data_IF_304511032765
#
_entry.id   IF_304511032765
#
_cell.length_a   1.000
_cell.length_b   1.000
_cell.length_c   1.000
_cell.angle_alpha   90.00
_cell.angle_beta   90.00
_cell.angle_gamma   90.00
#
_symmetry.space_group_name_H-M   'P 1'
#
loop_
_entity.id
_entity.type
_entity.pdbx_description
1 polymer ?
#
# COMPACT_ATOMS: atom_id res chain seq x y z
N UNK A 1 -9.63 -5.00 -19.20
CA UNK A 1 -9.08 -5.74 -18.54
C UNK A 1 -7.93 -6.06 -19.07
N UNK A 2 -6.68 -4.91 -18.17
CA UNK A 2 -5.39 -5.20 -19.17
C UNK A 2 -5.10 -6.17 -18.18
N UNK A 3 -3.73 -6.83 -19.00
CA UNK A 3 -2.98 -7.86 -18.58
C UNK A 3 -2.24 -8.18 -17.12
N UNK A 4 -2.17 -6.79 -17.09
CA UNK A 4 -2.00 -6.10 -15.76
C UNK A 4 -2.41 -6.28 -14.68
N UNK A 5 -3.89 -5.71 -14.40
CA UNK A 5 -5.09 -5.71 -13.64
C UNK A 5 -5.37 -7.37 -13.67
N UNK A 6 -4.79 -8.15 -14.33
CA UNK A 6 -5.40 -9.48 -14.29
C UNK A 6 -4.38 -10.12 -13.63
N UNK A 7 -3.26 -9.56 -13.50
CA UNK A 7 -2.07 -10.16 -12.55
C UNK A 7 -2.40 -9.76 -11.16
N UNK A 8 -2.71 -8.68 -10.93
CA UNK A 8 -3.28 -8.19 -9.46
C UNK A 8 -4.43 -9.01 -9.15
N UNK A 9 -5.15 -9.04 -9.81
CA UNK A 9 -6.42 -9.98 -9.50
C UNK A 9 -5.86 -11.40 -8.97
N UNK A 10 -5.27 -11.99 -9.76
CA UNK A 10 -4.56 -13.25 -8.74
C UNK A 10 -4.35 -13.40 -8.02
N UNK A 11 -3.26 -12.23 -8.25
CA UNK A 11 -1.92 -12.30 -6.42
C UNK A 11 -2.82 -11.95 -5.57
N UNK A 12 -3.71 -10.84 -5.48
CA UNK A 12 -4.30 -10.46 -4.62
C UNK A 12 -5.75 -10.96 -3.98
N UNK A 13 -6.27 -12.10 -4.81
CA UNK A 13 -7.07 -12.86 -4.21
C UNK A 13 -5.87 -13.84 -3.81
N UNK A 14 -5.54 -14.41 -3.90
CA UNK A 14 -4.30 -15.86 -3.51
C UNK A 14 -3.97 -15.14 -2.09
N UNK A 15 -3.85 -13.81 -1.92
CA UNK A 15 -2.84 -13.49 -0.80
C UNK A 15 -4.05 -13.14 0.03
N UNK A 16 -5.25 -12.48 -0.26
CA UNK A 16 -6.27 -11.58 0.97
C UNK A 16 -5.99 -12.33 2.46
N UNK A 17 -6.22 -13.29 2.23
CA UNK A 17 -6.14 -14.15 3.46
C UNK A 17 -4.99 -14.00 4.36
N UNK A 18 -3.62 -14.38 4.21
CA UNK A 18 -2.64 -14.48 4.58
C UNK A 18 -2.54 -12.91 4.53
N UNK A 19 -2.64 -11.98 4.05
CA UNK A 19 -2.11 -10.62 3.76
C UNK A 19 -2.99 -9.76 5.41
N UNK A 20 -4.51 -9.96 5.52
CA UNK A 20 -5.29 -9.74 6.33
C UNK A 20 -4.61 -9.97 7.77
N UNK A 21 -4.09 -11.44 7.72
CA UNK A 21 -3.44 -11.87 8.82
C UNK A 21 -2.29 -11.74 9.27
N UNK A 22 -1.14 -10.91 8.32
CA UNK A 22 -0.14 -10.85 8.72
C UNK A 22 0.43 -9.96 9.72
N UNK A 23 1.14 -9.70 10.84
CA UNK A 23 1.47 -9.06 11.62
C UNK A 23 2.32 -7.81 10.95
N UNK A 24 3.00 -7.91 10.20
CA UNK A 24 3.76 -6.91 9.41
C UNK A 24 3.00 -5.44 8.80
N UNK A 25 1.77 -6.21 8.53
CA UNK A 25 0.94 -5.97 7.36
C UNK A 25 -0.09 -5.05 8.82
N UNK A 26 -0.35 -5.25 9.67
CA UNK A 26 -1.94 -5.10 10.41
C UNK A 26 -0.50 -4.50 11.78
N UNK A 27 0.43 -3.79 11.65
CA UNK A 27 1.68 -3.36 12.30
C UNK A 27 0.50 -1.82 12.71
N UNK A 28 0.17 -2.39 14.22
CA UNK A 28 -1.14 -1.04 14.65
C UNK A 28 0.08 0.22 14.51
N UNK A 29 0.99 0.59 15.33
CA UNK A 29 2.23 1.38 15.38
C UNK A 29 2.36 2.20 13.74
N UNK A 30 2.33 1.39 12.67
CA UNK A 30 2.38 2.02 11.09
C UNK A 30 1.47 2.71 11.07
N UNK A 31 -0.26 1.94 11.59
CA UNK A 31 -1.27 2.48 10.84
C UNK A 31 -1.03 4.09 11.57
N UNK A 32 -1.26 3.72 13.09
CA UNK A 32 -1.24 5.35 13.71
C UNK A 32 -0.63 6.46 13.32
N UNK A 33 0.90 5.76 12.75
CA UNK A 33 1.73 7.10 12.16
C UNK A 33 0.98 7.29 10.98
N UNK A 34 0.55 6.62 10.06
CA UNK A 34 -0.03 7.32 8.98
C UNK A 34 -1.17 8.03 9.08
N UNK A 35 -2.55 7.64 9.97
CA UNK A 35 -3.35 8.32 10.49
C UNK A 35 -3.36 9.58 11.16
N UNK A 36 -1.92 9.70 12.03
CA UNK A 36 -1.49 10.96 12.50
C UNK A 36 -0.97 11.99 11.74
N UNK A 37 -0.27 11.49 10.63
CA UNK A 37 0.57 12.09 9.59
C UNK A 37 -0.53 12.68 8.80
N UNK A 38 -1.38 12.33 9.01
CA UNK A 38 -2.53 12.49 7.94
C UNK A 38 -3.40 14.07 8.28
N UNK A 39 -3.00 14.19 9.74
CA UNK A 39 -3.47 14.76 10.66
C UNK A 39 -5.28 14.72 10.95
N UNK A 40 -5.35 13.38 10.65
CA UNK A 40 -7.40 12.85 10.46
C UNK A 40 -7.92 13.66 11.94
N UNK A 41 -9.52 13.65 11.65
CA UNK A 41 -10.21 14.41 12.77
C UNK A 41 -11.55 14.13 12.70
N UNK A 42 -12.07 14.21 13.58
CA UNK A 42 -13.84 14.07 13.69
C UNK A 42 -14.59 14.61 12.30
N UNK A 43 -14.52 15.19 11.73
CA UNK A 43 -14.74 16.23 10.62
C UNK A 43 -14.57 15.64 9.30
N UNK A 44 -13.36 15.07 9.21
CA UNK A 44 -12.90 14.27 7.81
C UNK A 44 -13.91 13.19 7.44
N UNK A 45 -13.72 13.31 5.92
CA UNK A 45 -14.33 12.05 5.15
C UNK A 45 -12.45 11.43 4.18
N UNK A 46 -12.70 10.18 4.63
CA UNK A 46 -11.51 9.65 3.87
C UNK A 46 -12.03 8.65 3.03
N UNK A 47 -10.56 8.23 1.86
CA UNK A 47 -10.64 7.66 0.57
C UNK A 47 -9.33 7.25 0.90
N UNK A 48 -9.39 5.72 1.26
CA UNK A 48 -7.94 4.67 0.82
C UNK A 48 -8.15 4.25 -0.80
N UNK A 49 -7.14 4.40 -1.27
CA UNK A 49 -7.37 4.30 -2.89
C UNK A 49 -6.52 2.78 -2.79
N UNK A 50 -6.98 1.59 -3.69
CA UNK A 50 -6.20 0.17 -3.22
C UNK A 50 -6.22 0.29 -1.40
N UNK A 51 -7.25 0.07 -1.24
CA UNK A 51 -7.25 -0.12 0.48
C UNK A 51 -7.17 -1.85 0.89
N UNK A 52 -7.22 -2.69 -0.30
CA UNK A 52 -6.88 -4.33 0.04
C UNK A 52 -7.46 -4.88 1.82
N UNK A 53 -7.08 -5.04 2.36
CA UNK A 53 -7.78 -5.71 3.20
C UNK A 53 -8.48 -4.76 4.54
N UNK A 54 -8.33 -3.50 3.93
CA UNK A 54 -9.26 -2.52 4.92
C UNK A 54 -8.63 -2.08 6.31
N UNK A 55 -7.26 -2.37 6.50
CA UNK A 55 -6.55 -2.33 7.51
C UNK A 55 -6.66 -0.97 7.79
N UNK A 56 -6.11 0.11 6.84
CA UNK A 56 -6.02 1.47 6.78
C UNK A 56 -7.20 2.26 6.92
N UNK A 57 -8.22 1.77 6.42
CA UNK A 57 -9.63 2.07 6.40
C UNK A 57 -10.49 2.33 7.89
N UNK A 58 -9.81 1.07 8.24
CA UNK A 58 -10.31 1.29 9.96
C UNK A 58 -9.71 1.64 10.85
N UNK A 59 -8.32 2.13 10.82
CA UNK A 59 -7.77 2.82 11.62
C UNK A 59 -7.94 4.22 11.13
N UNK A 60 -8.52 4.75 10.33
CA UNK A 60 -9.05 6.03 9.94
C UNK A 60 -10.45 6.25 10.72
N UNK A 61 -11.29 4.85 10.45
CA UNK A 61 -12.44 5.03 10.95
C UNK A 61 -12.56 5.43 12.28
N UNK A 62 -12.14 5.03 13.08
CA UNK A 62 -12.01 5.15 15.00
C UNK A 62 -12.11 6.81 14.67
N UNK A 63 -11.20 7.82 14.09
CA UNK A 63 -11.02 9.10 14.73
C UNK A 63 -11.56 10.25 13.16
N UNK A 64 -12.19 9.40 12.42
CA UNK A 64 -13.09 10.49 11.59
C UNK A 64 -14.35 10.05 11.50
N UNK A 65 -15.31 10.93 10.47
CA UNK A 65 -16.42 10.66 10.35
C UNK A 65 -16.38 9.47 9.78
N UNK A 66 -16.04 9.58 8.21
CA UNK A 66 -16.32 8.72 7.32
C UNK A 66 -15.32 8.04 6.82
N UNK A 67 -15.18 6.78 6.85
CA UNK A 67 -14.13 6.39 5.64
C UNK A 67 -14.49 5.68 4.64
N UNK A 68 -14.18 5.72 3.53
CA UNK A 68 -14.43 4.72 2.26
C UNK A 68 -13.15 4.07 1.53
N UNK A 69 -12.65 2.80 1.31
CA UNK A 69 -11.92 1.76 0.82
C UNK A 69 -12.67 1.44 -0.65
N UNK A 70 -11.70 1.88 -1.70
CA UNK A 70 -11.94 1.19 -2.73
C UNK A 70 -11.12 0.00 -3.29
N UNK A 71 -10.61 -0.80 -3.66
CA UNK A 71 -10.53 -1.79 -4.49
C UNK A 71 -10.57 -2.83 -5.76
N UNK A 72 -9.74 -3.40 -6.29
CA UNK A 72 -10.14 -4.07 -7.16
C UNK A 72 -10.48 -5.06 -6.94
N UNK A 73 -9.91 -6.01 -5.72
CA UNK A 73 -9.65 -7.47 -5.76
C UNK A 73 -11.27 -7.32 -4.91
N UNK A 74 -12.24 -8.15 -5.53
CA UNK A 74 -13.30 -8.60 -4.07
C UNK A 74 -13.21 -9.72 -3.14
N UNK A 75 -11.89 -10.45 -2.89
CA UNK A 75 -11.74 -10.80 -2.10
C UNK A 75 -10.86 -9.93 -1.03
N UNK A 76 -10.03 -9.28 -1.49
CA UNK A 76 -9.58 -7.90 -0.05
C UNK A 76 -10.96 -7.09 0.02
N UNK A 77 -11.72 -7.50 -0.43
CA UNK A 77 -12.90 -6.31 0.09
C UNK A 77 -13.58 -7.23 0.83
N UNK A 78 -13.50 -8.70 0.89
CA UNK A 78 -14.12 -9.51 1.60
C UNK A 78 -13.39 -9.48 3.01
N UNK A 79 -12.23 -9.30 3.09
CA UNK A 79 -11.64 -8.93 4.43
C UNK A 79 -11.41 -7.97 5.00
N UNK A 80 -11.68 -7.20 4.47
CA UNK A 80 -11.32 -5.75 4.87
C UNK A 80 -13.46 -5.91 5.69
N UNK A 81 -14.58 -6.10 5.09
CA UNK A 81 -15.66 -6.00 5.74
C UNK A 81 -15.68 -7.07 7.13
N UNK A 82 -15.07 -8.00 7.22
CA UNK A 82 -14.68 -9.13 8.02
C UNK A 82 -13.86 -8.34 9.22
N UNK A 83 -13.23 -7.52 8.97
CA UNK A 83 -12.27 -6.13 9.66
C UNK A 83 -13.22 -5.89 10.67
N UNK A 84 -13.88 -4.84 9.51
CA UNK A 84 -14.90 -3.58 9.73
C UNK A 84 -15.98 -4.39 10.90
N UNK A 85 -16.54 -5.70 10.77
CA UNK A 85 -17.09 -6.42 11.49
C UNK A 85 -17.03 -6.95 12.51
N UNK A 86 -15.59 -7.11 13.40
CA UNK A 86 -14.71 -7.52 14.35
C UNK A 86 -14.57 -6.42 14.73
N UNK A 87 -14.44 -5.29 14.67
CA UNK A 87 -13.91 -3.69 15.24
C UNK A 87 -15.40 -2.96 15.64
N UNK A 88 -16.70 -3.60 14.93
CA UNK A 88 -17.92 -2.71 15.08
C UNK A 88 -18.00 -1.76 14.34
N UNK A 89 -16.90 -1.21 13.33
CA UNK A 89 -17.33 -0.27 12.45
C UNK A 89 -18.33 0.18 11.84
N UNK A 90 -19.10 1.51 12.31
CA UNK A 90 -20.29 1.53 11.06
C UNK A 90 -19.82 3.04 10.22
N UNK A 91 -18.67 3.65 10.03
CA UNK A 91 -18.94 4.65 9.59
C UNK A 91 -18.12 4.06 8.48
N UNK A 92 -18.19 3.37 7.32
CA UNK A 92 -17.35 2.79 6.90
C UNK A 92 -18.09 2.04 5.56
N UNK A 93 -17.54 2.40 4.16
CA UNK A 93 -17.93 2.29 3.09
C UNK A 93 -16.91 1.37 1.90
N UNK A 94 -17.15 0.32 1.32
CA UNK A 94 -16.82 -0.52 0.84
C UNK A 94 -17.02 -0.75 -0.87
N UNK A 95 -16.26 0.03 -1.48
CA UNK A 95 -16.49 0.15 -2.78
C UNK A 95 -15.74 -0.51 -4.23
N UNK A 96 -15.62 -1.23 -5.04
CA UNK A 96 -15.05 -2.22 -6.11
C UNK A 96 -15.17 -1.60 -7.07
N UNK A 97 -13.42 -1.13 -7.26
CA UNK A 97 -13.17 -0.48 -8.75
C UNK A 97 -11.67 -0.46 -8.81
N UNK A 98 -11.65 0.19 -10.08
CA UNK A 98 -10.11 0.49 -10.59
C UNK A 98 -9.65 1.63 -10.04
N UNK A 99 -8.81 1.94 -9.69
CA UNK A 99 -7.92 3.41 -9.01
C UNK A 99 -7.32 4.28 -10.32
N UNK A 100 -7.11 3.83 -11.13
CA UNK A 100 -7.03 4.69 -12.73
C UNK A 100 -8.23 5.76 -13.28
N UNK A 101 -9.31 5.25 -12.54
CA UNK A 101 -10.71 5.76 -12.31
C UNK A 101 -11.24 5.89 -11.23
N UNK A 102 -11.45 6.78 -10.29
CA UNK A 102 -12.34 6.41 -9.23
C UNK A 102 -13.35 7.25 -9.73
N UNK A 103 -14.61 6.28 -9.50
CA UNK A 103 -15.75 6.53 -9.07
C UNK A 103 -16.74 7.72 -8.54
N UNK A 104 -16.07 8.75 -7.93
CA UNK A 104 -16.68 9.83 -7.19
C UNK A 104 -15.64 11.23 -7.56
N UNK A 105 -16.98 12.12 -7.57
CA UNK A 105 -16.87 13.13 -7.66
C UNK A 105 -15.81 14.29 -7.50
N UNK A 106 -15.61 15.17 -7.93
CA UNK A 106 -14.00 16.22 -7.80
C UNK A 106 -14.40 16.60 -6.54
N UNK A 107 -13.28 17.04 -5.84
CA UNK A 107 -13.64 17.82 -4.45
C UNK A 107 -14.29 16.77 -3.21
N UNK A 108 -14.44 15.59 -3.30
CA UNK A 108 -14.99 15.35 -2.30
C UNK A 108 -14.63 14.71 -1.05
N UNK A 109 -13.45 14.25 -0.94
CA UNK A 109 -12.81 13.61 0.68
C UNK A 109 -11.82 14.77 0.61
N UNK A 110 -11.82 14.74 2.48
CA UNK A 110 -10.88 15.95 3.06
C UNK A 110 -9.53 15.17 2.95
N UNK A 111 -9.65 13.51 3.11
CA UNK A 111 -8.13 13.03 3.06
C UNK A 111 -8.08 11.94 1.89
N UNK A 112 -7.23 11.62 1.26
CA UNK A 112 -7.14 10.80 -0.21
C UNK A 112 -5.71 10.05 0.60
N UNK A 113 -5.83 8.28 0.87
CA UNK A 113 -5.05 8.02 1.65
C UNK A 113 -4.37 6.44 0.26
N UNK A 114 -2.92 6.26 0.77
CA UNK A 114 -3.00 4.93 -0.56
C UNK A 114 -1.82 3.91 0.49
N UNK A 115 -1.87 3.17 0.81
CA UNK A 115 -0.83 2.58 1.37
C UNK A 115 0.09 1.20 0.62
N UNK A 116 1.09 1.24 0.26
CA UNK A 116 1.88 0.07 -0.58
C UNK A 116 1.11 -0.04 -1.73
N UNK A 117 0.90 0.59 -2.47
CA UNK A 117 0.86 0.59 -3.84
C UNK A 117 1.01 1.21 -4.84
N UNK A 118 1.54 2.50 -4.63
CA UNK A 118 2.59 3.20 -5.77
C UNK A 118 3.36 2.01 -6.93
N UNK A 119 4.06 0.78 -5.88
CA UNK A 119 5.22 0.03 -6.72
C UNK A 119 4.36 -0.93 -7.55
N UNK A 120 2.55 -1.19 -7.58
CA UNK A 120 2.09 -2.14 -8.35
C UNK A 120 1.57 -1.39 -9.51
N UNK A 121 1.78 -0.10 -9.58
CA UNK A 121 0.72 0.75 -10.27
C UNK A 121 1.75 1.02 -11.97
N UNK A 122 1.42 0.93 -13.38
CA UNK A 122 2.06 0.89 -14.04
C UNK A 122 2.16 2.40 -14.68
N UNK A 123 1.44 3.33 -14.17
CA UNK A 123 0.74 4.69 -14.34
C UNK A 123 0.80 5.38 -12.83
N UNK A 124 1.71 5.65 -12.02
CA UNK A 124 1.30 6.01 -10.96
C UNK A 124 0.88 7.44 -10.52
N UNK A 125 1.62 8.13 -11.53
CA UNK A 125 1.29 9.74 -11.66
C UNK A 125 -0.27 9.89 -12.10
N UNK A 126 -1.18 8.89 -13.23
CA UNK A 126 -2.39 8.59 -13.57
C UNK A 126 -3.62 8.40 -11.92
N UNK A 127 -2.84 7.35 -11.14
CA UNK A 127 -3.48 7.35 -9.77
C UNK A 127 -3.49 8.55 -8.92
N UNK A 128 -2.11 9.24 -8.88
CA UNK A 128 -2.22 10.36 -8.13
C UNK A 128 -3.04 11.66 -8.38
N UNK A 129 -2.69 11.77 -9.58
CA UNK A 129 -4.16 13.01 -10.83
C UNK A 129 -5.29 12.62 -9.87
N UNK A 130 -5.67 11.19 -10.20
CA UNK A 130 -6.86 11.11 -9.81
C UNK A 130 -7.41 11.28 -7.74
N UNK A 131 -6.39 10.83 -7.45
CA UNK A 131 -6.34 10.83 -5.79
C UNK A 131 -6.46 12.56 -5.72
N UNK A 132 -5.83 13.17 -6.57
CA UNK A 132 -5.52 14.71 -6.17
C UNK A 132 -7.47 15.55 -6.71
N UNK A 133 -7.65 14.84 -7.96
CA UNK A 133 -8.93 15.28 -8.69
C UNK A 133 -10.13 14.85 -6.85
N UNK A 134 -10.07 13.66 -6.78
CA UNK A 134 -11.25 13.74 -5.17
C UNK A 134 -10.79 14.42 -3.90
N UNK A 135 -9.79 14.64 -3.58
CA UNK A 135 -9.37 15.60 -2.93
C UNK A 135 -9.94 16.91 -3.18
N UNK A 136 -10.53 17.12 -1.77
CA UNK A 136 -10.75 18.84 -1.45
C UNK A 136 -9.67 19.53 -1.89
N UNK A 137 -10.37 21.13 -2.35
CA UNK A 137 -9.26 22.10 -2.05
C UNK A 137 -9.26 22.23 -0.23
N UNK A 138 -7.74 21.97 0.04
CA UNK A 138 -7.35 22.24 1.12
C UNK A 138 -7.27 20.89 2.09
N UNK A 139 -7.45 20.18 1.22
CA UNK A 139 -7.34 18.64 1.86
C UNK A 139 -6.35 17.87 1.82
N UNK A 140 -6.06 16.95 1.97
CA UNK A 140 -4.70 15.97 1.96
C UNK A 140 -4.31 14.84 1.62
N UNK A 141 -3.64 14.53 1.36
CA UNK A 141 -3.04 13.44 0.05
C UNK A 141 -1.85 12.68 0.61
N UNK A 142 -2.42 11.71 0.78
CA UNK A 142 -1.03 10.23 2.23
C UNK A 142 -0.77 9.35 1.06
N UNK A 143 0.66 9.46 0.49
CA UNK A 143 0.94 8.14 -0.22
C UNK A 143 1.79 7.69 1.07
N UNK A 144 2.00 6.18 1.36
CA UNK A 144 2.73 5.29 2.00
C UNK A 144 3.09 3.98 1.12
N UNK A 145 4.52 4.63 1.08
CA UNK A 145 5.05 3.08 0.23
C UNK A 145 6.84 2.90 0.56
N UNK A 146 6.93 1.69 -0.11
CA UNK A 146 8.51 1.08 0.27
C UNK A 146 9.30 2.66 -0.81
N UNK A 147 10.56 3.12 -0.05
CA UNK A 147 11.21 3.86 -1.06
C UNK A 147 12.69 3.81 -0.86
N UNK A 148 13.37 2.72 -1.29
CA UNK A 148 14.80 2.31 -1.40
C UNK A 148 15.48 3.05 -1.50
N UNK A 149 16.54 3.67 -1.10
CA UNK A 149 17.59 4.31 -1.81
C UNK A 149 18.30 4.18 -3.17
N UNK A 150 18.65 5.01 -4.00
CA UNK A 150 18.68 4.58 -5.10
C UNK A 150 19.97 3.64 -5.94
N UNK A 151 20.89 3.47 -5.03
CA UNK A 151 21.96 2.52 -5.57
C UNK A 151 21.36 1.38 -5.25
N UNK A 152 20.34 1.23 -4.47
CA UNK A 152 19.81 0.01 -3.69
C UNK A 152 18.62 -0.88 -4.70
N UNK A 153 18.08 0.17 -5.51
CA UNK A 153 16.85 0.18 -5.98
C UNK A 153 16.37 -1.05 -6.98
N UNK A 154 17.40 -1.44 -7.44
CA UNK A 154 17.26 -1.93 -8.51
C UNK A 154 17.64 -3.61 -8.03
N UNK A 155 18.49 -4.13 -6.99
CA UNK A 155 18.27 -5.10 -6.30
C UNK A 155 17.39 -5.77 -5.26
N UNK A 156 15.81 -4.66 -4.49
CA UNK A 156 15.18 -4.96 -4.23
C UNK A 156 14.18 -5.10 -5.20
N UNK A 157 14.26 -4.32 -6.34
CA UNK A 157 12.82 -4.50 -7.57
C UNK A 157 13.00 -6.19 -8.15
N UNK A 158 14.24 -6.30 -8.05
CA UNK A 158 14.35 -7.83 -8.48
C UNK A 158 14.40 -8.73 -7.70
N UNK A 159 14.21 -8.45 -6.25
CA UNK A 159 13.58 -9.73 -5.44
C UNK A 159 12.18 -9.79 -5.23
N UNK A 160 11.69 -8.24 -5.84
CA UNK A 160 10.15 -7.83 -5.23
C UNK A 160 9.46 -8.43 -6.25
N UNK A 161 10.01 -8.60 -7.95
CA UNK A 161 9.17 -9.39 -8.80
C UNK A 161 8.91 -10.72 -8.94
N UNK A 162 9.93 -11.09 -8.17
CA UNK A 162 10.29 -12.64 -7.73
C UNK A 162 8.84 -13.18 -6.94
N UNK A 163 9.27 -12.24 -5.74
CA UNK A 163 7.94 -12.74 -5.04
C UNK A 163 6.78 -12.41 -5.02
N UNK A 164 6.33 -11.28 -5.86
CA UNK A 164 4.92 -11.12 -6.20
C UNK A 164 5.07 -10.66 -7.79
N UNK A 165 4.54 -11.04 -9.02
CA UNK A 165 4.29 -10.98 -10.43
C UNK A 165 3.72 -9.81 -10.62
N UNK A 166 2.87 -9.43 -10.00
CA UNK A 166 2.10 -8.15 -10.08
C UNK A 166 3.11 -6.99 -9.70
N UNK A 167 4.36 -6.95 -8.90
CA UNK A 167 4.79 -5.98 -8.75
C UNK A 167 5.58 -5.25 -10.10
N UNK A 168 5.56 -3.92 -10.32
CA UNK A 168 6.04 -2.97 -11.27
C UNK A 168 7.48 -2.68 -10.84
N UNK A 169 7.42 -1.53 -9.62
CA UNK A 169 8.39 -0.92 -9.39
C UNK A 169 8.24 -0.70 -8.32
N UNK A 170 9.22 -0.64 -7.20
CA UNK A 170 9.70 0.05 -6.14
C UNK A 170 10.23 1.49 -6.27
N UNK A 171 9.81 2.81 -5.90
CA UNK A 171 10.66 4.32 -6.60
C UNK A 171 11.56 4.78 -5.14
N UNK A 172 12.52 5.14 -5.69
CA UNK A 172 13.28 6.37 -4.70
C UNK A 172 12.58 7.34 -4.08
N UNK A 173 12.56 8.12 -2.98
CA UNK A 173 11.81 8.54 -2.07
C UNK A 173 11.80 10.06 -3.36
N UNK A 174 13.26 10.42 -3.96
CA UNK A 174 13.06 11.38 -4.84
C UNK A 174 12.21 11.58 -5.83
N UNK A 175 12.20 10.19 -6.09
CA UNK A 175 11.16 10.23 -7.46
C UNK A 175 9.72 10.03 -6.92
N UNK A 176 9.41 9.61 -5.90
CA UNK A 176 8.23 9.31 -5.47
C UNK A 176 7.79 10.79 -4.72
N UNK A 177 8.55 11.38 -4.63
CA UNK A 177 8.15 13.16 -4.34
C UNK A 177 7.97 13.83 -5.61
N UNK A 178 9.14 13.40 -6.69
CA UNK A 178 8.73 14.57 -8.04
C UNK A 178 7.20 13.80 -8.48
N UNK A 179 6.91 12.66 -8.16
CA UNK A 179 5.23 12.52 -8.62
C UNK A 179 4.35 13.73 -8.40
N UNK A 180 4.36 14.20 -7.00
CA UNK A 180 3.79 14.81 -6.37
C UNK A 180 4.05 16.56 -7.43
N UNK A 181 5.20 16.76 -7.58
CA UNK A 181 5.23 18.17 -8.59
C UNK A 181 4.53 18.10 -10.04
N UNK A 182 4.87 16.55 -10.40
CA UNK A 182 4.73 16.33 -11.95
C UNK A 182 2.60 16.00 -11.64
N UNK A 183 2.02 16.41 -10.32
CA UNK A 183 0.44 16.05 -10.76
C UNK A 183 -0.05 18.03 -10.23
N UNK A 184 1.09 18.32 -10.18
CA UNK A 184 0.97 19.92 -9.78
C UNK A 184 0.69 20.33 -8.30
N UNK A 185 1.07 19.10 -7.87
CA UNK A 185 0.69 19.15 -6.13
C UNK A 185 1.83 19.83 -5.50
N UNK A 186 2.12 20.25 -4.27
CA UNK A 186 2.95 20.91 -2.89
C UNK A 186 3.98 19.71 -2.58
N UNK A 187 5.23 20.41 -2.77
CA UNK A 187 6.21 19.55 -2.28
C UNK A 187 5.43 18.71 -0.84
N UNK A 188 5.79 17.29 -1.07
CA UNK A 188 5.57 16.63 -0.05
C UNK A 188 6.37 16.82 1.68
N UNK A 189 5.50 16.86 2.52
CA UNK A 189 6.06 16.40 4.19
C UNK A 189 6.23 15.24 4.27
N UNK A 190 7.94 14.19 4.08
CA UNK A 190 8.12 13.26 4.24
C UNK A 190 8.15 13.02 5.91
N UNK A 191 8.06 11.43 6.27
CA UNK A 191 8.59 10.78 7.52
C UNK A 191 8.50 8.91 7.21
N UNK A 192 9.07 8.32 7.88
CA UNK A 192 9.52 7.34 7.97
C UNK A 192 8.98 6.61 9.04
N UNK A 193 8.81 5.43 8.51
CA UNK A 193 8.11 4.22 9.82
C UNK A 193 9.02 3.06 9.06
N UNK A 194 9.14 1.91 10.34
CA UNK A 194 9.64 0.85 9.50
C UNK A 194 8.65 -0.46 9.63
N UNK A 195 8.73 -1.26 9.19
CA UNK A 195 7.79 -2.50 9.12
C UNK A 195 8.62 -3.48 9.20
N UNK A 196 8.74 -4.61 10.33
CA UNK A 196 9.78 -5.45 10.62
C UNK A 196 9.07 -6.67 10.18
N UNK A 197 9.10 -7.44 9.42
CA UNK A 197 8.79 -8.39 9.04
C UNK A 197 9.71 -9.66 9.15
N UNK A 198 9.55 -11.43 9.53
CA UNK A 198 9.81 -12.21 9.51
C UNK A 198 10.01 -12.58 8.06
N UNK A 199 11.13 -13.62 7.45
CA UNK A 199 11.20 -14.21 5.93
C UNK A 199 10.30 -15.17 5.52
N UNK A 200 9.82 -16.27 7.01
CA UNK A 200 8.82 -17.00 6.75
C UNK A 200 7.35 -16.31 6.47
N UNK A 201 7.12 -15.61 7.35
CA UNK A 201 5.95 -14.46 7.11
C UNK A 201 5.66 -13.76 6.09
N UNK A 202 6.57 -13.21 5.33
CA UNK A 202 6.63 -12.62 4.31
C UNK A 202 6.26 -13.67 3.02
N UNK A 203 6.96 -14.49 2.84
CA UNK A 203 7.07 -15.88 1.80
C UNK A 203 5.67 -16.62 1.79
N UNK A 204 4.79 -17.02 3.67
CA UNK A 204 3.56 -16.98 3.81
C UNK A 204 2.31 -16.66 3.25
N UNK A 205 2.78 -15.48 2.78
CA UNK A 205 1.65 -14.41 2.22
C UNK A 205 1.90 -13.69 0.51
N UNK A 206 3.09 -14.40 0.16
CA UNK A 206 3.59 -14.36 -1.47
C UNK A 206 3.46 -15.55 -2.25
N UNK A 207 3.09 -15.52 -3.17
CA UNK A 207 2.67 -16.36 -4.16
C UNK A 207 3.72 -16.51 -5.73
N UNK A 208 4.97 -16.54 -5.05
CA UNK A 208 6.33 -16.69 -6.16
C UNK A 208 6.01 -18.04 -7.17
N UNK A 209 6.42 -17.85 -8.58
CA UNK A 209 6.58 -18.76 -9.28
C UNK A 209 6.73 -20.26 -8.82
N UNK A 210 7.17 -21.47 -9.46
CA UNK A 210 7.45 -22.73 -8.96
C UNK A 210 9.40 -21.89 -9.12
N UNK A 211 10.03 -22.44 -7.82
CA UNK A 211 11.35 -22.31 -8.21
C UNK A 211 11.64 -21.22 -7.64
N UNK A 212 11.09 -20.00 -7.59
CA UNK A 212 11.57 -19.03 -6.88
C UNK A 212 11.90 -18.28 -6.04
N UNK A 213 10.95 -18.96 -4.93
CA UNK A 213 10.93 -19.22 -3.10
C UNK A 213 12.79 -19.75 -2.98
N UNK A 214 12.99 -20.87 -3.67
CA UNK A 214 14.99 -20.76 -2.97
C UNK A 214 15.54 -19.46 -2.91
N UNK A 215 15.94 -18.80 -4.23
CA UNK A 215 16.00 -17.78 -5.16
C UNK A 215 16.33 -16.53 -4.10
N UNK A 216 14.68 -15.83 -3.72
CA UNK A 216 13.70 -14.99 -2.91
C UNK A 216 15.01 -15.12 -1.32
N UNK A 217 15.07 -16.71 -0.55
CA UNK A 217 15.68 -16.89 0.37
C UNK A 217 17.36 -16.35 0.13
N UNK A 218 17.93 -17.08 -1.07
CA UNK A 218 19.48 -16.63 -0.92
C UNK A 218 19.58 -15.16 -1.36
N UNK A 219 18.88 -14.64 -1.97
CA UNK A 219 19.08 -13.26 -2.05
C UNK A 219 18.99 -12.36 -0.92
N UNK A 220 17.86 -12.93 0.06
CA UNK A 220 17.47 -12.27 1.50
C UNK A 220 19.01 -12.68 2.55
N UNK A 221 19.80 -13.74 2.11
CA UNK A 221 20.77 -14.53 3.16
C UNK A 221 22.03 -13.40 2.36
N UNK A 222 22.56 -13.26 0.96
CA UNK A 222 23.39 -12.33 0.82
C UNK A 222 23.27 -11.46 1.10
N UNK A 223 22.11 -10.66 1.42
CA UNK A 223 21.65 -9.10 1.86
C UNK A 223 22.69 -9.01 3.38
N UNK A 224 22.42 -9.86 3.62
CA UNK A 224 22.59 -9.76 5.22
C UNK A 224 23.93 -8.35 5.43
N UNK A 225 24.97 -9.12 4.85
CA UNK A 225 26.09 -8.41 5.16
C UNK A 225 26.01 -6.67 4.42
N UNK A 226 25.99 -6.58 3.41
CA UNK A 226 25.51 -5.70 2.32
C UNK A 226 24.33 -4.47 2.11
N UNK A 227 23.61 -5.03 3.13
CA UNK A 227 21.53 -4.67 2.95
C UNK A 227 21.60 -3.89 1.38
N UNK A 228 21.94 -4.93 0.57
CA UNK A 228 21.83 -4.81 -0.83
C UNK A 228 20.60 -4.15 -1.49
N UNK A 229 19.59 -4.68 -0.85
CA UNK A 229 17.89 -4.68 -0.84
C UNK A 229 17.55 -3.18 -0.07
N UNK A 230 18.41 -2.54 0.66
CA UNK A 230 17.67 -1.86 1.47
C UNK A 230 16.68 -2.10 2.94
N UNK A 231 16.92 -3.55 2.82
CA UNK A 231 15.52 -4.18 3.86
C UNK A 231 16.09 -4.08 5.15
N UNK A 232 17.54 -4.06 5.86
CA UNK A 232 17.95 -4.31 6.88
C UNK A 232 18.39 -5.62 7.20
N UNK A 233 18.50 -6.61 6.33
CA UNK A 233 18.11 -7.79 6.65
C UNK A 233 18.85 -7.92 7.78
N UNK A 234 18.71 -9.32 8.70
CA UNK A 234 19.51 -9.77 9.82
C UNK A 234 19.27 -11.40 9.87
N UNK A 235 20.58 -12.03 10.51
CA UNK A 235 20.35 -13.25 10.59
C UNK A 235 19.30 -13.46 11.80
N UNK A 236 18.70 -14.52 12.92
CA UNK A 236 17.67 -14.82 13.82
C UNK A 236 18.77 -15.39 14.27
N UNK A 237 19.36 -15.51 15.69
CA UNK A 237 20.43 -15.84 16.48
C UNK A 237 19.69 -17.39 17.01
#
# INVERSE_FOLDING_TARGET
MSSHNARILDQFTRQAVPFSQSPSVSNQKALEFIVSSAGAGPDDTVLDVACGPGLLVCAFASVVRHATGIDLTPAMLQEARKAQHEQGLANVTWDHGDVTTLPYPDAHFSIVSCRFVFHHLQDPLVVLREMARVCKPGGRIVVADMAPAPDKVNALNAEEQLRDPSHVRAMPEEELRGLFTQAGLPEPTVGHYRVECELDDLLSRSFPNAGDEQQIRKMFSDSIPSNSMDLNTCAQG
#
